data_IF_791771696283
#
_entry.id   IF_791771696283
#
_cell.length_a   1.000
_cell.length_b   1.000
_cell.length_c   1.000
_cell.angle_alpha   90.00
_cell.angle_beta   90.00
_cell.angle_gamma   90.00
#
_symmetry.space_group_name_H-M   'P 1'
#
loop_
_entity.id
_entity.type
_entity.pdbx_description
1 polymer ?
#
# COMPACT_ATOMS: atom_id res chain seq x y z
N UNK A 1 5.53 8.37 -4.70
CA UNK A 1 5.63 6.82 -3.04
C UNK A 1 4.33 6.06 -3.16
N UNK A 2 3.20 6.44 -3.52
CA UNK A 2 1.80 5.42 -3.06
C UNK A 2 1.47 4.94 -3.96
N UNK A 3 1.94 4.94 -5.70
CA UNK A 3 1.42 4.45 -6.73
C UNK A 3 2.30 3.70 -6.88
N UNK A 4 3.54 3.66 -6.49
CA UNK A 4 4.81 2.95 -6.49
C UNK A 4 5.01 1.54 -5.57
N UNK A 5 4.18 2.15 -4.52
CA UNK A 5 3.71 0.86 -3.23
C UNK A 5 2.93 0.04 -4.00
N UNK A 6 1.66 0.73 -4.35
CA UNK A 6 0.52 0.05 -4.50
C UNK A 6 0.77 -1.08 -5.69
N UNK A 7 1.27 -0.71 -6.59
CA UNK A 7 1.77 -1.16 -8.33
C UNK A 7 2.23 -2.49 -7.69
N UNK A 8 3.61 -2.00 -6.89
CA UNK A 8 4.34 -3.51 -6.19
C UNK A 8 3.91 -4.41 -5.10
N UNK A 9 2.47 -4.26 -4.28
CA UNK A 9 2.09 -4.63 -3.45
C UNK A 9 0.75 -5.66 -4.21
N UNK A 10 0.37 -5.11 -5.36
CA UNK A 10 -0.77 -5.43 -6.04
C UNK A 10 -0.73 -6.47 -6.35
N UNK A 11 -2.07 -7.77 -6.74
CA UNK A 11 -2.04 -8.61 -7.44
C UNK A 11 -1.43 -9.02 -8.64
N UNK A 12 -0.29 -10.07 -8.47
CA UNK A 12 0.62 -10.49 -9.87
C UNK A 12 -0.66 -10.11 -11.10
N UNK A 13 -0.14 -9.65 -12.06
CA UNK A 13 -1.07 -9.98 -13.52
C UNK A 13 -1.71 -11.16 -13.56
N UNK A 14 -0.35 -11.96 -13.81
CA UNK A 14 -0.46 -13.75 -13.92
C UNK A 14 -1.55 -14.30 -12.86
N UNK A 15 -1.84 -14.21 -11.59
CA UNK A 15 -2.38 -14.32 -10.98
C UNK A 15 -4.31 -13.71 -10.50
N UNK A 16 -4.51 -13.24 -11.34
CA UNK A 16 -5.80 -12.23 -11.63
C UNK A 16 -6.26 -13.55 -12.53
N UNK A 17 -7.46 -14.16 -11.49
CA UNK A 17 -8.96 -14.99 -12.32
C UNK A 17 -10.30 -14.89 -11.84
N UNK A 18 -10.69 -14.91 -13.20
CA UNK A 18 -10.40 -15.45 -13.95
C UNK A 18 -9.98 -14.72 -14.93
N UNK A 19 -9.15 -15.37 -16.30
CA UNK A 19 -8.44 -13.98 -16.92
C UNK A 19 -9.44 -13.60 -18.05
N UNK A 20 -9.54 -12.59 -18.44
CA UNK A 20 -10.99 -11.54 -19.04
C UNK A 20 -10.74 -12.61 -20.59
N UNK A 21 -11.75 -13.06 -21.36
CA UNK A 21 -11.91 -13.50 -22.97
C UNK A 21 -11.17 -12.76 -23.83
N UNK A 22 -11.35 -11.40 -23.47
CA UNK A 22 -10.81 -10.41 -24.51
C UNK A 22 -10.33 -9.65 -24.03
N UNK A 23 -8.62 -8.95 -24.52
CA UNK A 23 -7.48 -8.04 -23.63
C UNK A 23 -8.28 -6.60 -23.83
N UNK A 24 -9.72 -5.76 -24.31
CA UNK A 24 -10.46 -5.02 -23.82
C UNK A 24 -10.92 -4.50 -23.00
N UNK A 25 -11.20 -6.14 -21.84
CA UNK A 25 -11.77 -6.37 -20.75
C UNK A 25 -10.89 -6.70 -19.77
N UNK A 26 -9.80 -6.10 -19.97
CA UNK A 26 -8.59 -5.96 -19.18
C UNK A 26 -8.52 -5.06 -18.29
N UNK A 27 -8.43 -4.99 -17.09
CA UNK A 27 -8.85 -3.73 -15.92
C UNK A 27 -7.33 -2.59 -17.00
N UNK A 28 -7.58 -1.57 -17.18
CA UNK A 28 -6.79 -0.77 -17.48
C UNK A 28 -5.26 -0.55 -16.41
N UNK A 29 -5.54 -0.86 -15.04
CA UNK A 29 -4.42 -1.20 -14.13
C UNK A 29 -3.98 -2.30 -14.08
N UNK A 30 -2.68 -3.00 -14.58
CA UNK A 30 -1.94 -4.26 -14.63
C UNK A 30 -1.75 -4.67 -13.76
N UNK A 31 -1.45 -4.08 -12.28
CA UNK A 31 -0.92 -4.89 -10.83
C UNK A 31 0.24 -4.80 -10.83
N UNK A 32 1.06 -5.77 -10.17
CA UNK A 32 2.46 -6.36 -10.27
C UNK A 32 3.31 -6.59 -11.31
N UNK A 33 3.89 -6.51 -12.35
CA UNK A 33 4.21 -7.26 -13.07
C UNK A 33 6.04 -6.82 -13.64
N UNK A 34 6.73 -7.35 -14.15
CA UNK A 34 8.09 -7.49 -13.87
C UNK A 34 8.85 -5.96 -14.75
N UNK A 35 8.00 -5.57 -15.93
CA UNK A 35 8.56 -4.11 -16.15
C UNK A 35 8.07 -3.19 -15.23
N UNK A 36 6.70 -2.70 -14.47
CA UNK A 36 6.48 -1.31 -13.57
C UNK A 36 7.24 -1.64 -12.50
N UNK A 37 7.77 -3.28 -11.98
CA UNK A 37 8.29 -3.19 -10.73
C UNK A 37 9.42 -2.70 -10.56
N UNK A 38 10.09 -2.55 -11.58
CA UNK A 38 11.49 -2.22 -12.00
C UNK A 38 11.51 -0.94 -11.34
N UNK A 39 10.35 0.16 -12.42
CA UNK A 39 10.60 1.18 -12.37
C UNK A 39 9.70 1.75 -10.79
N UNK A 40 8.80 0.95 -10.23
CA UNK A 40 8.84 1.29 -9.13
C UNK A 40 9.50 0.65 -7.84
N UNK A 41 10.40 0.30 -7.97
CA UNK A 41 11.18 -0.22 -7.41
C UNK A 41 12.10 0.56 -7.04
N UNK A 42 12.69 1.44 -8.20
CA UNK A 42 13.71 2.15 -8.09
C UNK A 42 12.73 3.95 -8.03
N UNK A 43 11.68 4.05 -8.01
CA UNK A 43 10.94 5.34 -7.50
C UNK A 43 10.70 5.34 -6.16
N UNK A 44 10.50 4.07 -5.19
CA UNK A 44 10.66 3.89 -4.07
C UNK A 44 12.02 4.19 -3.52
N UNK A 45 12.93 3.51 -3.82
CA UNK A 45 14.26 3.51 -3.74
C UNK A 45 14.80 5.25 -3.81
N UNK A 46 14.63 6.25 -4.89
CA UNK A 46 14.44 7.50 -4.66
C UNK A 46 13.72 8.32 -3.72
N UNK A 47 12.99 8.09 -3.79
CA UNK A 47 11.78 8.48 -2.32
C UNK A 47 12.35 8.15 -1.37
N UNK A 48 12.91 7.00 -0.89
CA UNK A 48 13.58 6.51 0.23
C UNK A 48 15.33 7.28 0.38
N UNK A 49 15.83 7.44 -1.04
CA UNK A 49 17.16 8.09 -0.24
C UNK A 49 17.04 10.04 -0.16
N UNK A 50 16.44 10.34 -0.49
CA UNK A 50 16.00 11.81 -0.45
C UNK A 50 15.13 12.17 0.93
N UNK A 51 13.74 11.09 1.40
CA UNK A 51 13.41 11.20 2.74
C UNK A 51 13.94 11.16 3.61
N UNK A 52 14.78 9.83 3.16
CA UNK A 52 15.75 9.35 4.60
C UNK A 52 17.33 9.17 3.97
N UNK A 53 17.69 10.55 4.84
CA UNK A 53 19.43 11.14 4.30
C UNK A 53 19.95 10.50 5.76
N UNK A 54 19.84 8.53 5.34
CA UNK A 54 20.56 7.90 6.52
C UNK A 54 20.50 6.50 5.72
N UNK A 55 21.89 6.11 4.53
CA UNK A 55 21.91 5.16 3.81
C UNK A 55 22.60 3.63 4.89
N UNK A 56 22.35 2.33 3.83
CA UNK A 56 22.61 1.44 4.05
C UNK A 56 22.30 0.72 2.71
N UNK A 57 23.09 -0.15 2.10
CA UNK A 57 23.01 -1.20 0.91
C UNK A 57 21.63 -1.98 0.88
N UNK A 58 21.23 -2.35 -0.53
CA UNK A 58 20.12 -2.84 -0.48
C UNK A 58 20.59 -4.94 -0.87
N UNK A 59 19.98 -5.42 -0.45
CA UNK A 59 19.32 -6.72 -0.83
C UNK A 59 18.46 -7.90 0.26
N UNK A 60 17.86 -8.74 -0.31
CA UNK A 60 16.41 -9.70 0.15
C UNK A 60 15.31 -9.04 0.29
N UNK A 61 14.83 -9.75 -0.88
CA UNK A 61 12.95 -10.08 -0.92
C UNK A 61 12.54 -11.37 -0.29
N UNK A 62 11.42 -11.15 0.27
CA UNK A 62 10.14 -10.79 -0.14
C UNK A 62 9.30 -9.33 0.28
N UNK A 63 8.31 -9.27 -0.85
CA UNK A 63 7.90 -7.88 -0.97
C UNK A 63 8.42 -7.12 0.29
N UNK A 64 7.15 -7.06 0.91
CA UNK A 64 7.04 -6.67 2.34
C UNK A 64 8.08 -5.91 3.12
N UNK A 65 9.49 -6.82 3.26
CA UNK A 65 10.36 -6.95 4.01
C UNK A 65 11.59 -5.98 2.87
N UNK A 66 11.47 -5.45 1.78
CA UNK A 66 12.33 -5.36 0.76
C UNK A 66 11.78 -3.70 0.65
N UNK A 67 10.45 -3.53 1.10
CA UNK A 67 9.63 -2.68 1.10
C UNK A 67 10.39 -2.18 2.53
N UNK A 68 10.41 -2.56 3.81
CA UNK A 68 10.52 -2.12 5.15
C UNK A 68 12.25 -1.52 4.64
N UNK A 69 12.99 -2.11 4.18
CA UNK A 69 14.22 -1.66 4.08
C UNK A 69 14.40 -0.70 3.51
N UNK A 70 13.87 -0.83 2.21
CA UNK A 70 14.06 0.70 1.42
C UNK A 70 13.35 2.22 1.89
N UNK A 71 12.71 1.92 2.41
CA UNK A 71 11.72 3.17 3.47
C UNK A 71 12.90 3.13 4.41
N UNK A 72 14.21 2.53 4.71
CA UNK A 72 14.75 2.64 5.65
C UNK A 72 14.72 2.21 7.29
N UNK A 73 13.67 1.44 6.90
CA UNK A 73 13.31 0.59 8.28
C UNK A 73 14.75 -0.18 8.98
N UNK A 74 14.51 -0.34 10.19
CA UNK A 74 15.56 -0.91 10.60
C UNK A 74 14.96 -2.74 10.97
N UNK A 75 15.44 -3.81 10.08
CA UNK A 75 15.07 -5.16 9.71
C UNK A 75 16.33 -5.94 10.57
N UNK A 76 17.11 -5.77 10.91
CA UNK A 76 17.94 -6.41 11.20
C UNK A 76 17.65 -8.06 11.91
N UNK A 77 16.60 -7.59 13.11
CA UNK A 77 16.16 -8.74 13.87
C UNK A 77 14.68 -9.18 13.75
N UNK A 78 14.30 -8.79 12.43
CA UNK A 78 12.92 -8.60 12.29
C UNK A 78 12.31 -10.14 11.74
N UNK A 79 11.39 -10.44 12.64
CA UNK A 79 10.78 -11.69 12.10
C UNK A 79 9.76 -11.67 10.78
N UNK A 80 9.73 -12.33 9.85
CA UNK A 80 9.07 -12.22 8.41
C UNK A 80 7.40 -11.56 8.76
N UNK A 81 7.08 -12.57 9.90
CA UNK A 81 5.60 -12.08 10.43
C UNK A 81 5.35 -10.60 11.02
N UNK A 82 6.56 -10.38 11.85
CA UNK A 82 6.57 -8.58 12.13
C UNK A 82 6.37 -7.56 10.92
N UNK A 83 7.00 -7.72 9.49
CA UNK A 83 6.85 -6.70 8.79
C UNK A 83 6.25 -6.25 8.29
N UNK A 84 4.78 -6.51 8.14
CA UNK A 84 3.29 -5.77 8.24
C UNK A 84 3.51 -4.73 9.25
N UNK A 85 3.78 -4.92 10.14
CA UNK A 85 3.78 -3.46 11.57
C UNK A 85 4.57 -2.95 11.40
N UNK A 86 6.05 -3.42 11.15
CA UNK A 86 6.99 -2.30 10.75
C UNK A 86 6.99 -1.41 9.52
N UNK A 87 6.38 -1.96 8.73
CA UNK A 87 6.03 -1.24 7.32
C UNK A 87 4.95 -0.33 7.70
N UNK A 88 3.71 -0.36 8.38
CA UNK A 88 2.77 0.53 8.82
C UNK A 88 3.50 1.73 9.78
N UNK A 89 4.38 1.38 10.62
CA UNK A 89 4.85 2.01 11.69
C UNK A 89 5.67 3.41 11.02
N UNK A 90 6.15 2.71 9.94
CA UNK A 90 7.65 3.83 8.85
C UNK A 90 6.87 4.43 8.25
N UNK A 91 5.43 4.04 7.97
CA UNK A 91 4.81 5.19 7.01
C UNK A 91 4.27 6.04 7.53
N UNK A 92 3.48 5.47 9.08
CA UNK A 92 2.59 6.63 10.12
C UNK A 92 4.03 7.45 10.35
N UNK A 93 5.20 7.17 10.31
CA UNK A 93 6.51 7.67 11.30
C UNK A 93 6.32 9.52 9.86
N UNK A 94 6.72 9.20 9.21
CA UNK A 94 6.76 9.83 7.60
C UNK A 94 5.60 10.24 7.50
N UNK A 95 4.43 10.08 7.40
CA UNK A 95 2.93 11.15 7.70
C UNK A 95 3.13 11.99 9.20
N UNK A 96 3.93 11.80 9.97
CA UNK A 96 3.89 12.56 11.00
C UNK A 96 5.33 13.50 10.68
N UNK A 97 6.17 13.03 10.03
CA UNK A 97 7.75 13.93 10.30
C UNK A 97 7.04 14.95 9.09
N UNK A 98 6.17 14.76 8.05
CA UNK A 98 5.73 15.82 6.85
C UNK A 98 4.80 16.54 7.20
N UNK A 99 4.20 16.28 8.49
CA UNK A 99 3.27 17.36 9.03
C UNK A 99 1.87 16.79 8.37
N UNK A 100 1.60 15.85 7.73
CA UNK A 100 0.22 15.31 7.65
C UNK A 100 -0.50 15.31 8.05
N UNK A 101 -1.95 15.93 8.28
CA UNK A 101 -3.13 15.74 8.84
C UNK A 101 -3.76 14.30 9.47
N UNK A 102 -3.87 14.39 10.95
CA UNK A 102 -3.57 12.51 11.60
C UNK A 102 -5.22 12.05 11.29
N UNK A 103 -5.20 11.57 10.17
CA UNK A 103 -6.12 10.75 9.62
C UNK A 103 -7.40 11.44 9.17
N UNK A 104 -8.51 10.67 8.83
CA UNK A 104 -9.61 11.04 8.17
C UNK A 104 -10.46 12.27 9.11
N UNK A 105 -10.12 12.64 10.67
CA UNK A 105 -11.12 13.06 11.55
C UNK A 105 -10.49 14.54 11.28
N UNK A 106 -9.17 14.37 11.09
CA UNK A 106 -8.41 15.75 11.00
C UNK A 106 -8.73 16.80 9.65
N UNK A 107 -9.34 15.96 8.34
CA UNK A 107 -9.48 16.48 7.47
C UNK A 107 -11.45 16.63 7.43
N UNK A 108 -11.56 16.14 8.29
CA UNK A 108 -13.21 16.79 8.26
C UNK A 108 -14.06 15.21 8.41
N UNK A 109 -13.54 14.24 8.33
CA UNK A 109 -14.94 13.37 8.20
C UNK A 109 -14.69 12.57 9.95
N UNK A 110 -16.12 11.86 9.45
CA UNK A 110 -16.35 11.41 11.05
C UNK A 110 -17.03 9.82 11.20
N UNK A 111 -16.96 9.20 12.09
CA UNK A 111 -17.59 7.65 12.13
C UNK A 111 -19.06 7.54 11.39
N UNK A 112 -19.74 8.59 10.92
CA UNK A 112 -21.35 8.83 10.56
C UNK A 112 -21.04 8.60 9.09
N UNK A 113 -19.48 9.17 8.29
CA UNK A 113 -19.32 9.15 6.96
C UNK A 113 -18.99 7.49 6.73
N UNK A 114 -18.61 6.70 7.41
CA UNK A 114 -17.88 5.08 7.02
C UNK A 114 -19.24 4.65 6.52
N UNK A 115 -20.53 4.75 6.94
CA UNK A 115 -21.31 3.33 5.61
C UNK A 115 -21.27 4.42 4.34
N UNK A 116 -21.23 5.69 4.11
CA UNK A 116 -21.32 5.93 2.94
C UNK A 116 -19.80 6.01 2.19
N UNK A 117 -18.51 6.41 2.56
CA UNK A 117 -17.17 5.72 2.19
C UNK A 117 -17.30 4.20 2.40
N UNK A 118 -17.72 3.05 2.81
CA UNK A 118 -18.16 1.82 2.37
C UNK A 118 -18.82 1.66 1.24
N UNK A 119 -19.68 2.67 1.21
CA UNK A 119 -20.94 2.30 -0.30
C UNK A 119 -19.94 2.69 -1.55
N UNK A 120 -19.32 3.80 -1.08
CA UNK A 120 -18.36 4.33 -2.54
C UNK A 120 -17.52 3.57 -3.08
N UNK A 121 -17.18 3.21 -2.05
CA UNK A 121 -15.60 2.05 -2.11
C UNK A 121 -15.86 0.68 -2.63
N UNK A 122 -16.88 0.06 -2.44
CA UNK A 122 -17.28 -1.02 -2.98
C UNK A 122 -17.33 -1.47 -4.79
N UNK A 123 -18.07 -0.27 -5.76
CA UNK A 123 -18.78 -0.22 -6.45
C UNK A 123 -17.06 -0.34 -7.57
N UNK A 124 -16.24 0.12 -6.76
CA UNK A 124 -14.26 0.80 -7.48
C UNK A 124 -13.56 -0.58 -7.83
N UNK A 125 -14.42 -1.41 -8.31
CA UNK A 125 -13.78 -2.82 -9.13
C UNK A 125 -12.24 -3.25 -9.20
N UNK A 126 -12.01 -2.15 -10.40
CA UNK A 126 -11.08 -1.58 -11.17
C UNK A 126 -9.58 -1.47 -9.95
N UNK A 127 -10.12 -1.02 -8.48
CA UNK A 127 -8.63 -1.07 -7.82
C UNK A 127 -9.38 -1.99 -6.55
N UNK A 128 -10.47 -2.16 -6.00
CA UNK A 128 -10.34 -3.25 -5.18
C UNK A 128 -10.16 -4.85 -5.65
N UNK A 129 -10.57 -5.20 -6.68
CA UNK A 129 -9.71 -6.79 -7.30
C UNK A 129 -7.95 -6.67 -6.88
N UNK A 130 -7.39 -5.45 -7.22
CA UNK A 130 -5.89 -5.25 -6.83
C UNK A 130 -5.43 -5.91 -6.17
N UNK A 131 -6.25 -5.96 -5.24
CA UNK A 131 -5.64 -6.17 -3.70
C UNK A 131 -5.85 -7.70 -3.23
N UNK A 132 -4.69 -8.18 -2.80
CA UNK A 132 -4.17 -9.53 -2.77
C UNK A 132 -5.23 -10.33 -1.83
N UNK A 133 -6.09 -9.88 -1.16
CA UNK A 133 -7.09 -10.15 -0.09
C UNK A 133 -8.48 -9.69 -0.71
N UNK A 134 -9.59 -10.29 -0.85
CA UNK A 134 -10.95 -9.88 -0.99
C UNK A 134 -11.06 -8.92 0.54
N UNK A 135 -12.12 -8.02 0.10
CA UNK A 135 -12.26 -7.41 1.27
C UNK A 135 -14.21 -7.27 1.18
N UNK A 136 -13.93 -7.26 2.98
CA UNK A 136 -15.91 -7.31 2.73
C UNK A 136 -16.32 -6.01 3.36
N UNK A 137 -17.84 -5.51 3.50
CA UNK A 137 -18.14 -4.31 3.61
C UNK A 137 -17.60 -4.54 5.25
N UNK A 138 -17.29 -5.18 6.06
CA UNK A 138 -16.86 -4.98 7.36
C UNK A 138 -15.20 -4.81 7.45
N UNK A 139 -14.57 -5.69 6.55
CA UNK A 139 -13.26 -5.25 6.20
C UNK A 139 -12.69 -3.77 5.90
N UNK A 140 -13.69 -3.44 5.07
CA UNK A 140 -13.62 -1.48 4.66
C UNK A 140 -14.24 -0.67 6.12
N UNK A 141 -14.99 -1.15 6.45
CA UNK A 141 -15.69 -0.03 7.55
C UNK A 141 -14.67 -0.27 9.25
N UNK A 142 -14.20 -1.50 9.28
CA UNK A 142 -13.20 -1.46 10.40
C UNK A 142 -11.69 -0.93 9.78
N UNK A 143 -11.41 -0.67 8.36
CA UNK A 143 -10.03 0.33 8.17
C UNK A 143 -10.49 1.56 8.14
N UNK A 144 -11.64 2.01 7.85
CA UNK A 144 -12.11 3.38 7.60
C UNK A 144 -12.25 3.65 9.17
N UNK A 145 -12.39 2.95 10.08
CA UNK A 145 -12.44 3.48 11.52
C UNK A 145 -11.00 3.77 12.28
N UNK A 146 -10.30 2.63 11.41
CA UNK A 146 -8.96 2.86 12.28
C UNK A 146 -8.17 3.86 11.49
N UNK A 147 -8.73 4.29 10.62
CA UNK A 147 -7.86 5.35 9.84
C UNK A 147 -8.77 6.86 9.99
N UNK A 148 -9.11 6.95 11.03
CA UNK A 148 -10.07 8.46 11.81
C UNK A 148 -8.74 9.10 12.25
N UNK A 149 -7.99 7.95 12.64
CA UNK A 149 -6.85 8.70 13.51
C UNK A 149 -5.33 7.75 13.49
N UNK A 150 -4.62 8.59 12.93
CA UNK A 150 -3.50 7.26 12.37
C UNK A 150 -2.29 7.42 13.77
N UNK A 151 -1.71 8.81 13.70
CA UNK A 151 -0.88 8.79 15.09
C UNK A 151 -0.82 9.47 16.11
#
# INVERSE_FOLDING_TARGET
>A
MVHALESYTALPYNMRSPCPSNPINRPAYQGSNPISDVWALHALRIVAKYLKRTGFLLFLHPTVKALCLILGADIRTARIKDAGFILADTLRKFLFDLNVDDGLAAIGYSKADIPALVKGTLPQERVTKLSPRPQTEEDLSALFEASMKLY
#
